data_IF_438046420542
#
_entry.id   IF_438046420542
#
_cell.length_a   1.000
_cell.length_b   1.000
_cell.length_c   1.000
_cell.angle_alpha   90.00
_cell.angle_beta   90.00
_cell.angle_gamma   90.00
#
_symmetry.space_group_name_H-M   'P 1'
#
loop_
_entity.id
_entity.type
_entity.pdbx_description
1 polymer ?
#
# COMPACT_ATOMS: atom_id res chain seq x y z
N UNK A 1 25.69 -5.06 -10.63
CA UNK A 1 24.58 -3.60 -11.00
C UNK A 1 23.23 -4.49 -10.39
N UNK A 2 22.81 -3.55 -9.40
CA UNK A 2 21.63 -4.46 -8.65
C UNK A 2 20.39 -3.80 -9.69
N UNK A 3 19.84 -4.69 -10.39
CA UNK A 3 18.32 -4.12 -11.22
C UNK A 3 17.51 -4.04 -10.51
N UNK A 4 17.14 -2.61 -9.91
CA UNK A 4 16.34 -2.41 -9.22
C UNK A 4 14.77 -2.57 -10.07
N UNK A 5 13.70 -3.75 -9.29
CA UNK A 5 12.22 -3.48 -9.68
C UNK A 5 12.26 -3.73 -10.82
N UNK A 6 11.27 -4.81 -11.54
CA UNK A 6 10.47 -5.46 -12.25
C UNK A 6 9.48 -3.70 -12.81
N UNK A 7 9.93 -2.83 -13.57
CA UNK A 7 8.83 -1.57 -13.78
C UNK A 7 7.92 -2.39 -14.99
N UNK A 8 6.70 -3.84 -14.49
CA UNK A 8 5.94 -4.09 -15.19
C UNK A 8 5.26 -2.63 -15.06
N UNK A 9 4.34 -2.09 -15.97
CA UNK A 9 3.51 -1.37 -15.91
C UNK A 9 3.31 0.24 -14.92
N UNK A 10 4.67 0.71 -14.41
CA UNK A 10 4.12 1.97 -14.43
C UNK A 10 3.46 2.45 -12.50
N UNK A 11 2.97 1.17 -12.08
CA UNK A 11 2.07 1.40 -11.14
C UNK A 11 3.28 1.00 -9.90
N UNK A 12 3.71 1.77 -9.44
CA UNK A 12 4.04 1.40 -7.99
C UNK A 12 2.98 0.63 -7.18
N UNK A 13 3.31 -0.64 -7.21
CA UNK A 13 2.27 -1.27 -5.62
C UNK A 13 2.92 -0.91 -4.23
N UNK A 14 1.88 0.00 -3.32
CA UNK A 14 2.02 0.17 -2.19
C UNK A 14 1.18 -0.19 -1.26
N UNK A 15 1.49 -0.48 -0.04
CA UNK A 15 0.55 -1.19 0.89
C UNK A 15 -0.30 -0.46 1.02
N UNK A 16 -1.58 -0.16 1.41
CA UNK A 16 -2.35 0.59 2.05
C UNK A 16 -2.86 -0.81 3.57
N UNK A 17 -3.38 0.41 4.67
CA UNK A 17 -4.07 0.00 5.55
C UNK A 17 -5.23 0.29 6.00
N UNK A 18 -6.26 -0.68 6.42
CA UNK A 18 -7.55 0.18 6.52
C UNK A 18 -7.20 0.48 8.03
N UNK A 19 -7.88 2.10 7.97
CA UNK A 19 -7.75 2.50 9.28
C UNK A 19 -8.70 2.28 10.43
N UNK A 20 -9.55 1.39 10.07
CA UNK A 20 -10.87 0.88 11.03
C UNK A 20 -10.26 -0.76 11.44
N UNK A 21 -10.39 -1.40 10.80
CA UNK A 21 -10.14 -2.30 11.06
C UNK A 21 -8.50 -3.21 11.07
N UNK A 22 -7.54 -2.48 10.21
CA UNK A 22 -6.14 -2.83 10.19
C UNK A 22 -5.59 -3.68 8.98
N UNK A 23 -6.80 -3.77 8.16
CA UNK A 23 -6.64 -5.07 7.30
C UNK A 23 -5.57 -4.11 5.82
N UNK A 24 -4.53 -4.86 5.56
CA UNK A 24 -3.64 -4.40 4.45
C UNK A 24 -4.11 -4.98 3.13
N UNK A 25 -4.08 -3.76 2.67
CA UNK A 25 -4.48 -3.81 0.95
C UNK A 25 -3.61 -3.59 0.23
N UNK A 26 -3.32 -3.50 -1.05
CA UNK A 26 -2.49 -3.53 -2.04
C UNK A 26 -3.21 -1.83 -2.61
N UNK A 27 -2.36 -1.02 -2.83
CA UNK A 27 -2.41 0.32 -2.96
C UNK A 27 -1.59 0.93 -4.30
N UNK A 28 -1.98 1.58 -4.99
CA UNK A 28 -1.33 1.75 -6.51
C UNK A 28 -1.30 3.82 -6.46
N UNK A 29 -0.19 4.09 -7.06
CA UNK A 29 0.28 5.54 -7.13
C UNK A 29 -0.29 6.20 -8.06
N UNK A 30 -1.07 6.94 -8.04
CA UNK A 30 -1.33 7.73 -9.24
C UNK A 30 -0.11 8.51 -9.71
N UNK A 31 -0.14 9.06 -10.83
CA UNK A 31 0.34 9.97 -11.34
C UNK A 31 0.70 11.30 -10.77
N UNK A 32 -0.07 12.09 -9.82
CA UNK A 32 0.04 12.93 -9.48
C UNK A 32 0.55 12.63 -8.01
N UNK A 33 1.09 11.54 -7.44
CA UNK A 33 1.74 10.78 -6.38
C UNK A 33 0.51 10.21 -4.94
N UNK A 34 -0.35 10.52 -5.59
CA UNK A 34 -1.59 10.28 -4.33
C UNK A 34 -1.54 8.71 -4.16
N UNK A 35 -1.56 7.47 -3.23
CA UNK A 35 -1.85 6.49 -3.44
C UNK A 35 -3.34 6.14 -2.78
N UNK A 36 -3.58 5.30 -3.91
CA UNK A 36 -5.24 4.90 -3.82
C UNK A 36 -5.54 3.14 -3.34
N UNK A 37 -6.52 2.84 -3.03
CA UNK A 37 -6.51 1.68 -3.03
C UNK A 37 -6.54 0.86 -4.31
N UNK A 38 -6.07 -0.39 -4.77
CA UNK A 38 -6.15 -0.98 -6.10
C UNK A 38 -7.59 -2.00 -5.62
N UNK A 39 -8.70 -1.40 -6.89
CA UNK A 39 -10.14 -1.93 -6.82
C UNK A 39 -10.38 -3.33 -5.90
N UNK A 40 -10.91 -3.64 -4.84
CA UNK A 40 -11.84 -2.69 -4.75
C UNK A 40 -11.82 -1.50 -3.80
N UNK A 41 -12.25 -0.32 -3.97
CA UNK A 41 -11.85 0.86 -2.99
C UNK A 41 -12.86 0.58 -1.81
N UNK A 42 -13.23 -0.03 -1.35
CA UNK A 42 -13.65 -0.81 -0.47
C UNK A 42 -12.81 -1.91 0.59
N UNK A 43 -12.39 -2.02 1.85
CA UNK A 43 -12.17 -3.21 3.01
C UNK A 43 -12.49 -4.44 2.15
N UNK A 44 -11.49 -5.42 1.89
CA UNK A 44 -12.49 -6.82 1.90
C UNK A 44 -12.45 -7.47 2.92
N UNK A 45 -12.31 -7.06 4.36
CA UNK A 45 -12.56 -7.57 5.56
C UNK A 45 -13.69 -6.81 6.57
N UNK A 46 -13.51 -5.57 6.09
CA UNK A 46 -14.96 -4.74 7.04
C UNK A 46 -15.97 -3.90 5.97
N UNK A 47 -15.81 -3.86 4.99
CA UNK A 47 -16.42 -2.88 3.55
C UNK A 47 -16.50 -1.07 4.07
N UNK A 48 -15.08 -1.01 4.95
CA UNK A 48 -14.94 0.31 5.13
C UNK A 48 -13.81 1.06 3.78
N UNK A 49 -14.04 2.48 3.43
CA UNK A 49 -13.28 3.15 2.74
C UNK A 49 -12.22 3.78 3.03
N UNK A 50 -12.09 3.67 4.81
CA UNK A 50 -11.05 4.26 5.26
C UNK A 50 -9.48 3.60 5.10
N UNK A 51 -8.53 4.26 4.38
CA UNK A 51 -7.18 3.78 3.90
C UNK A 51 -6.10 4.54 4.63
N UNK A 52 -5.32 4.51 5.16
CA UNK A 52 -4.25 5.15 5.16
C UNK A 52 -2.70 4.55 4.16
N UNK A 53 -2.10 5.03 3.55
CA UNK A 53 -0.30 4.69 2.94
C UNK A 53 0.33 4.17 4.31
N UNK A 54 0.72 2.88 4.42
CA UNK A 54 2.01 2.77 5.29
C UNK A 54 2.91 2.85 4.65
N UNK A 55 4.05 3.59 5.09
CA UNK A 55 5.44 3.53 4.64
C UNK A 55 6.24 2.25 5.13
N UNK A 56 7.08 1.83 3.98
CA UNK A 56 7.69 0.36 4.77
C UNK A 56 8.53 0.64 5.91
N UNK A 57 8.85 2.11 5.99
CA UNK A 57 9.75 2.23 6.94
C UNK A 57 8.78 2.83 8.65
N UNK A 58 7.45 2.86 8.46
CA UNK A 58 6.51 3.06 9.14
C UNK A 58 5.88 1.73 10.09
N UNK A 59 5.57 0.67 8.96
CA UNK A 59 5.65 -0.86 9.34
C UNK A 59 6.78 -1.41 10.79
N UNK A 60 7.77 -0.77 11.24
CA UNK A 60 8.58 -1.08 12.27
C UNK A 60 9.02 -2.17 11.75
N UNK A 61 9.98 -2.50 10.61
CA UNK A 61 10.17 -3.40 10.40
C UNK A 61 11.60 -3.34 10.77
N UNK A 62 12.16 -2.96 12.46
CA UNK A 62 12.84 -3.16 13.16
C UNK A 62 13.24 -4.67 12.78
N UNK A 63 14.04 -4.80 11.94
CA UNK A 63 14.72 -5.95 11.94
C UNK A 63 15.90 -6.51 13.34
N UNK A 64 14.93 -6.68 14.53
CA UNK A 64 15.81 -6.76 15.42
C UNK A 64 16.70 -7.40 15.64
N UNK A 65 17.67 -7.16 16.01
CA UNK A 65 18.66 -7.82 16.86
C UNK A 65 19.91 -6.42 17.16
#
# INVERSE_FOLDING_TARGET
MIEAGSREDGIVSRLLVCTHCGWPQAGRVTDDGEVIPSAPVECGNCGSGAFAPVDAEDLGLKSGS
#
